data_IF_789191294214
#
_entry.id   IF_789191294214
#
_cell.length_a   1.000
_cell.length_b   1.000
_cell.length_c   1.000
_cell.angle_alpha   90.00
_cell.angle_beta   90.00
_cell.angle_gamma   90.00
#
_symmetry.space_group_name_H-M   'P 1'
#
loop_
_entity.id
_entity.type
_entity.pdbx_description
1 polymer ?
#
# COMPACT_ATOMS: atom_id res chain seq x y z
N UNK A 1 -19.59 16.39 -7.22
CA UNK A 1 -18.57 16.21 -5.84
C UNK A 1 -18.88 15.23 -5.21
N UNK A 2 -18.70 13.95 -4.79
CA UNK A 2 -19.45 13.04 -4.31
C UNK A 2 -18.23 13.01 -3.09
N UNK A 3 -18.69 12.43 -1.49
CA UNK A 3 -18.17 12.04 -0.30
C UNK A 3 -18.26 10.53 -0.49
N UNK A 4 -17.18 9.92 -0.30
CA UNK A 4 -16.09 8.60 -0.33
C UNK A 4 -15.64 8.20 0.59
N UNK A 5 -16.55 7.59 1.30
CA UNK A 5 -16.45 6.69 3.14
C UNK A 5 -15.42 5.72 2.89
N UNK A 6 -14.08 5.85 3.14
CA UNK A 6 -13.18 4.81 3.01
C UNK A 6 -12.93 4.35 4.67
N UNK A 7 -12.76 2.96 4.47
CA UNK A 7 -12.91 2.03 5.76
C UNK A 7 -11.86 0.63 5.13
N UNK A 8 -11.14 0.43 6.13
CA UNK A 8 -9.46 -0.53 5.66
C UNK A 8 -10.15 -1.56 6.24
N UNK A 9 -10.25 -2.76 5.86
CA UNK A 9 -9.66 -4.09 5.88
C UNK A 9 -8.28 -4.81 6.22
N UNK A 10 -7.45 -5.83 6.85
CA UNK A 10 -6.32 -5.82 7.28
C UNK A 10 -6.28 -7.51 7.08
N UNK A 11 -5.37 -8.09 6.06
CA UNK A 11 -5.20 -9.74 5.79
C UNK A 11 -3.34 -9.48 5.93
N UNK A 12 -3.34 -10.20 7.09
CA UNK A 12 -2.25 -11.20 7.38
C UNK A 12 -1.94 -11.70 6.22
N UNK A 13 -0.29 -11.78 5.60
CA UNK A 13 -0.28 -12.54 4.29
C UNK A 13 0.99 -12.52 4.70
N UNK A 14 1.74 -13.94 4.00
CA UNK A 14 3.02 -14.52 3.27
C UNK A 14 3.12 -14.91 1.85
N UNK A 15 4.35 -15.05 1.63
CA UNK A 15 4.75 -14.95 0.42
C UNK A 15 4.48 -16.93 0.20
N UNK A 16 4.64 -17.60 1.11
CA UNK A 16 3.69 -18.74 1.21
C UNK A 16 2.22 -19.08 1.07
N UNK A 17 1.57 -18.25 1.12
CA UNK A 17 0.02 -18.47 1.21
C UNK A 17 -0.43 -18.61 -0.24
N UNK A 18 -1.65 -19.36 -0.91
CA UNK A 18 -1.81 -19.00 -1.89
C UNK A 18 -3.26 -18.48 -1.61
N UNK A 19 -4.17 -18.08 -2.98
CA UNK A 19 -5.06 -17.59 -3.20
C UNK A 19 -5.96 -18.87 -2.79
N UNK A 20 -6.40 -19.51 -3.30
CA UNK A 20 -7.20 -20.37 -3.36
C UNK A 20 -7.51 -21.47 -1.95
N UNK A 21 -6.53 -21.69 -1.57
CA UNK A 21 -6.26 -22.31 -0.41
C UNK A 21 -5.87 -21.59 1.44
N UNK A 22 -5.64 -20.19 0.60
CA UNK A 22 -5.40 -19.63 2.45
C UNK A 22 -6.22 -17.88 2.26
N UNK A 23 -5.86 -17.41 1.21
CA UNK A 23 -6.03 -15.94 1.32
C UNK A 23 -7.90 -15.81 0.73
N UNK A 24 -8.51 -16.55 -0.25
CA UNK A 24 -9.84 -16.61 -0.59
C UNK A 24 -10.77 -16.76 0.60
N UNK A 25 -10.60 -18.03 1.20
CA UNK A 25 -11.29 -18.20 2.17
C UNK A 25 -11.06 -17.38 3.63
N UNK A 26 -10.34 -16.73 3.90
CA UNK A 26 -10.00 -15.80 4.96
C UNK A 26 -11.08 -14.97 4.83
N UNK A 27 -10.86 -14.22 3.00
CA UNK A 27 -11.50 -12.81 2.72
C UNK A 27 -12.76 -13.15 2.96
N UNK A 28 -13.21 -14.42 2.08
CA UNK A 28 -14.58 -14.76 2.72
C UNK A 28 -15.55 -14.89 3.79
N UNK A 29 -14.68 -15.76 4.96
CA UNK A 29 -14.97 -15.57 6.59
C UNK A 29 -14.96 -14.31 6.81
N UNK A 30 -14.65 -13.22 6.07
CA UNK A 30 -15.08 -11.82 6.99
C UNK A 30 -16.12 -11.22 6.06
N UNK A 31 -17.05 -11.75 5.11
CA UNK A 31 -17.56 -11.42 4.42
C UNK A 31 -17.35 -10.55 2.90
N UNK A 32 -16.24 -10.62 2.68
CA UNK A 32 -15.40 -10.03 1.42
C UNK A 32 -16.55 -10.76 0.77
N UNK A 33 -16.92 -10.08 -0.68
CA UNK A 33 -17.37 -11.06 -1.93
C UNK A 33 -16.53 -10.49 -2.96
N UNK A 34 -16.51 -11.82 -3.90
CA UNK A 34 -15.40 -11.78 -4.80
C UNK A 34 -15.51 -10.63 -5.72
N UNK A 35 -17.03 -10.18 -6.06
CA UNK A 35 -16.90 -9.35 -6.38
C UNK A 35 -15.87 -7.91 -6.00
N UNK A 36 -16.03 -7.65 -5.07
CA UNK A 36 -15.77 -6.24 -4.33
C UNK A 36 -13.77 -6.49 -4.67
N UNK A 37 -13.64 -7.80 -5.04
CA UNK A 37 -12.02 -7.67 -5.17
C UNK A 37 -11.45 -7.91 -6.25
N UNK A 38 -13.04 -7.62 -7.52
CA UNK A 38 -12.19 -7.49 -8.76
C UNK A 38 -11.67 -6.31 -9.38
N UNK A 39 -12.29 -5.10 -8.24
CA UNK A 39 -11.27 -3.88 -8.29
C UNK A 39 -11.58 -3.58 -6.61
N UNK A 40 -10.39 -3.37 -6.08
CA UNK A 40 -10.02 -2.86 -4.77
C UNK A 40 -8.59 -1.55 -4.90
N UNK A 41 -8.51 -0.94 -3.79
CA UNK A 41 -7.24 0.09 -3.50
C UNK A 41 -6.54 -0.81 -2.39
N UNK A 42 -5.39 -1.14 -2.34
CA UNK A 42 -4.53 -1.90 -1.27
C UNK A 42 -3.47 -1.11 -1.06
N UNK A 43 -2.91 -1.37 -0.08
CA UNK A 43 -1.68 -0.70 0.68
C UNK A 43 -0.77 -2.02 1.18
N UNK A 44 0.39 -1.94 0.85
CA UNK A 44 1.29 -3.08 1.45
C UNK A 44 2.36 -2.66 2.06
N UNK A 45 2.26 -3.05 4.03
CA UNK A 45 3.47 -2.87 4.49
C UNK A 45 4.26 -3.88 4.79
N UNK A 46 5.11 -3.92 5.72
CA UNK A 46 6.02 -4.76 6.33
C UNK A 46 5.21 -4.69 7.94
N UNK A 47 5.13 -5.87 8.40
CA UNK A 47 4.92 -6.30 9.70
C UNK A 47 5.79 -6.96 10.94
N UNK A 48 7.08 -6.54 10.86
CA UNK A 48 8.16 -6.70 10.88
C UNK A 48 8.88 -6.06 12.28
N UNK A 49 10.52 -6.49 12.37
CA UNK A 49 10.99 -5.50 13.52
C UNK A 49 11.78 -4.28 12.50
N UNK A 50 11.59 -4.40 10.88
CA UNK A 50 11.94 -3.13 10.72
C UNK A 50 10.80 -2.36 9.61
N UNK A 51 11.19 -1.16 10.06
CA UNK A 51 10.17 -0.14 8.63
C UNK A 51 11.31 0.58 7.57
N UNK A 52 10.52 0.69 6.70
CA UNK A 52 11.78 1.99 5.68
C UNK A 52 12.02 3.10 6.03
N UNK A 53 12.96 3.81 6.13
CA UNK A 53 13.48 5.37 6.09
C UNK A 53 13.00 5.40 5.02
N UNK A 54 12.23 6.89 4.65
CA UNK A 54 11.81 7.52 4.15
C UNK A 54 12.82 9.40 4.39
N UNK A 55 12.72 10.37 3.05
CA UNK A 55 13.20 11.32 3.84
C UNK A 55 12.89 12.25 4.58
N UNK A 56 11.76 12.16 5.04
CA UNK A 56 11.35 12.80 5.95
C UNK A 56 10.47 11.93 7.36
N UNK A 57 10.56 10.62 7.38
CA UNK A 57 10.32 9.99 8.42
C UNK A 57 10.61 8.34 7.85
N UNK A 58 9.90 7.72 8.88
CA UNK A 58 9.84 6.26 8.85
C UNK A 58 7.99 5.74 8.68
N UNK A 59 8.14 4.65 7.34
CA UNK A 59 6.78 4.13 6.90
C UNK A 59 7.13 2.29 7.23
N UNK A 60 6.32 1.96 7.56
CA UNK A 60 6.55 0.55 6.83
C UNK A 60 5.39 0.43 6.15
N UNK A 61 4.85 1.21 5.47
CA UNK A 61 4.24 1.09 3.54
C UNK A 61 5.61 0.71 2.52
N UNK A 62 5.13 -0.14 2.53
CA UNK A 62 6.20 -0.72 0.73
C UNK A 62 5.36 -0.14 -0.56
N UNK A 63 3.82 -0.30 -0.46
CA UNK A 63 3.46 0.03 -2.10
C UNK A 63 1.96 -0.12 -1.69
N UNK A 64 1.58 0.84 -2.68
CA UNK A 64 -0.01 1.50 -2.82
C UNK A 64 -0.37 1.33 -4.12
N UNK A 65 -1.53 0.35 -4.31
CA UNK A 65 -2.12 0.23 -5.61
C UNK A 65 -3.27 -0.24 -5.87
N UNK A 66 -4.18 0.08 -6.99
CA UNK A 66 -5.43 -0.79 -7.79
C UNK A 66 -5.97 -1.82 -8.65
N UNK A 67 -6.59 -2.63 -8.33
CA UNK A 67 -6.81 -3.20 -9.38
C UNK A 67 -7.66 -4.65 -8.72
N UNK A 68 -7.43 -5.12 -9.68
CA UNK A 68 -7.86 -7.03 -9.49
C UNK A 68 -7.04 -7.75 -8.35
N UNK A 69 -7.45 -7.56 -6.95
CA UNK A 69 -6.87 -8.07 -5.67
C UNK A 69 -6.17 -9.47 -5.57
N UNK A 70 -6.99 -10.41 -6.40
CA UNK A 70 -5.89 -12.00 -6.86
C UNK A 70 -4.81 -11.91 -7.30
N UNK A 71 -5.10 -10.96 -9.01
CA UNK A 71 -4.04 -10.86 -9.34
C UNK A 71 -2.75 -10.02 -9.24
N UNK A 72 -3.45 -9.31 -8.36
CA UNK A 72 -2.62 -8.18 -8.06
C UNK A 72 -1.23 -8.82 -6.50
N UNK A 73 -2.17 -9.37 -5.51
CA UNK A 73 -1.27 -9.84 -4.98
C UNK A 73 -0.36 -11.02 -5.18
N UNK A 74 -0.76 -11.73 -6.24
CA UNK A 74 -0.12 -12.61 -6.82
C UNK A 74 1.12 -12.24 -7.91
N UNK A 75 0.77 -11.46 -8.19
CA UNK A 75 2.71 -10.15 -9.06
C UNK A 75 3.16 -9.85 -8.30
N UNK A 76 2.74 -9.33 -7.02
CA UNK A 76 3.74 -8.73 -6.26
C UNK A 76 4.67 -9.48 -5.01
N UNK A 77 4.18 -10.76 -5.31
CA UNK A 77 5.03 -12.17 -4.80
C UNK A 77 6.89 -11.96 -5.18
N UNK A 78 6.78 -11.83 -6.44
CA UNK A 78 8.10 -11.76 -6.68
C UNK A 78 9.07 -10.80 -6.54
N UNK A 79 8.78 -9.38 -6.02
CA UNK A 79 9.19 -8.39 -5.57
C UNK A 79 9.50 -8.50 -3.62
N UNK A 80 8.42 -9.31 -3.62
CA UNK A 80 8.06 -9.01 -1.73
C UNK A 80 9.11 -10.30 -1.27
N UNK A 81 9.27 -10.99 -2.24
CA UNK A 81 10.36 -12.21 -1.82
C UNK A 81 11.79 -11.52 -1.58
N UNK A 82 11.94 -10.60 -1.74
CA UNK A 82 13.69 -9.99 -1.38
C UNK A 82 12.95 -9.65 -0.26
N UNK A 83 12.40 -8.77 0.50
CA UNK A 83 12.09 -8.45 1.63
C UNK A 83 11.68 -9.34 2.46
N UNK A 84 11.06 -10.56 2.28
CA UNK A 84 10.51 -11.57 3.28
C UNK A 84 11.35 -12.73 3.93
N UNK A 85 12.80 -12.27 2.84
CA UNK A 85 14.16 -12.75 3.37
C UNK A 85 14.80 -11.78 4.25
N UNK A 86 14.63 -10.77 4.56
CA UNK A 86 14.71 -9.58 5.67
C UNK A 86 13.62 -9.64 6.65
N UNK A 87 12.58 -9.67 6.66
CA UNK A 87 11.79 -10.18 7.46
C UNK A 87 11.74 -11.13 8.22
N UNK A 88 12.39 -12.33 7.90
CA UNK A 88 12.24 -13.74 8.07
C UNK A 88 10.59 -14.25 8.23
N UNK A 89 10.20 -14.91 9.76
CA UNK A 89 9.15 -15.33 9.57
C UNK A 89 7.93 -14.40 10.08
N UNK A 90 8.34 -12.61 9.91
CA UNK A 90 6.72 -11.87 9.90
C UNK A 90 6.38 -11.95 8.76
N UNK A 91 5.50 -12.07 8.95
CA UNK A 91 4.00 -11.65 7.79
C UNK A 91 4.15 -9.92 7.06
N UNK A 92 3.91 -10.18 5.22
CA UNK A 92 3.31 -8.14 5.58
C UNK A 92 1.60 -8.40 6.24
N UNK A 93 1.54 -7.47 6.13
CA UNK A 93 0.03 -6.70 6.61
C UNK A 93 -0.39 -5.93 5.22
N UNK A 94 -1.75 -6.25 4.78
CA UNK A 94 -2.03 -5.96 3.30
C UNK A 94 -3.19 -5.67 3.82
N UNK A 95 -3.78 -4.39 3.48
CA UNK A 95 -4.93 -3.46 3.93
C UNK A 95 -5.78 -3.20 3.11
N UNK A 96 -6.75 -3.39 2.45
CA UNK A 96 -7.53 -3.40 1.06
C UNK A 96 -8.57 -2.50 1.60
N UNK A 97 -8.87 -1.72 0.37
CA UNK A 97 -10.52 -1.36 0.93
C UNK A 97 -11.30 -1.07 -0.90
N UNK A 98 -12.42 -0.66 -0.57
CA UNK A 98 -13.85 -0.47 -1.49
C UNK A 98 -14.48 0.88 -2.01
N UNK A 99 -13.00 1.65 -2.44
CA UNK A 99 -14.01 3.33 -2.30
C UNK A 99 -15.31 3.28 -3.24
N UNK A 100 -16.53 3.28 -3.14
CA UNK A 100 -17.46 3.67 -4.11
C UNK A 100 -18.34 4.84 -4.09
N UNK A 101 -18.36 5.20 -5.50
CA UNK A 101 -19.35 6.35 -5.81
C UNK A 101 -20.40 6.09 -6.89
N UNK A 102 -21.27 6.96 -6.42
CA UNK A 102 -22.55 6.19 -7.99
C UNK A 102 -22.04 7.53 -9.07
N UNK A 103 -21.77 6.45 -10.22
CA UNK A 103 -21.52 7.07 -11.86
C UNK A 103 -20.21 7.30 -11.67
N UNK A 104 -18.87 6.98 -10.83
CA UNK A 104 -17.66 7.22 -10.88
C UNK A 104 -16.74 5.75 -11.05
N UNK A 105 -16.36 6.49 -12.55
CA UNK A 105 -15.81 4.70 -12.92
C UNK A 105 -14.10 5.03 -12.70
N UNK A 106 -13.34 6.09 -11.91
CA UNK A 106 -11.90 6.44 -11.33
C UNK A 106 -12.05 6.57 -10.28
N UNK A 107 -13.28 6.09 -9.33
CA UNK A 107 -13.00 6.57 -7.90
C UNK A 107 -12.08 5.67 -7.18
N UNK A 108 -11.69 4.65 -8.01
CA UNK A 108 -10.27 3.72 -7.30
C UNK A 108 -9.19 4.21 -7.79
N UNK A 109 -8.77 4.79 -8.73
CA UNK A 109 -7.55 5.36 -9.47
C UNK A 109 -7.06 6.77 -8.90
N UNK A 110 -8.08 7.10 -8.21
CA UNK A 110 -8.48 8.91 -7.83
C UNK A 110 -8.12 8.27 -6.58
N UNK A 111 -8.64 7.64 -5.61
CA UNK A 111 -8.34 7.31 -4.39
C UNK A 111 -6.51 6.85 -4.07
N UNK A 112 -5.83 5.84 -5.64
CA UNK A 112 -4.77 5.08 -5.25
C UNK A 112 -3.97 7.11 -5.48
N UNK A 113 -4.15 7.54 -6.03
CA UNK A 113 -3.52 8.73 -6.51
C UNK A 113 -3.20 9.65 -5.63
N UNK A 114 -4.51 9.84 -4.48
CA UNK A 114 -4.34 11.16 -3.53
C UNK A 114 -3.96 9.80 -2.27
N UNK A 115 -3.91 8.42 -2.11
CA UNK A 115 -3.27 7.52 -1.03
C UNK A 115 -1.82 7.98 -1.01
N UNK A 116 -0.60 8.36 -2.71
CA UNK A 116 0.58 8.23 -3.16
C UNK A 116 1.13 9.41 -2.81
N UNK A 117 0.11 10.60 -2.85
CA UNK A 117 0.18 11.75 -2.66
C UNK A 117 0.56 12.58 -1.13
N UNK A 118 -0.39 11.82 -0.43
CA UNK A 118 -0.80 11.97 0.94
C UNK A 118 0.47 11.19 1.76
N UNK A 119 1.08 9.91 0.89
CA UNK A 119 1.97 9.11 1.58
C UNK A 119 3.58 10.41 1.45
N UNK A 120 3.37 10.98 0.39
CA UNK A 120 4.81 11.74 -0.31
C UNK A 120 4.64 12.87 0.77
N UNK A 121 3.60 13.69 0.89
CA UNK A 121 3.33 14.96 2.18
C UNK A 121 4.10 14.69 2.99
N UNK A 122 3.50 13.47 3.70
CA UNK A 122 4.22 13.20 5.12
C UNK A 122 5.77 12.06 4.83
N UNK A 123 5.60 11.54 4.07
CA UNK A 123 7.35 11.10 3.74
C UNK A 123 8.61 11.42 3.05
N UNK A 124 8.23 12.11 2.23
CA UNK A 124 9.17 12.93 0.93
C UNK A 124 9.19 12.27 0.22
N UNK A 125 8.34 10.80 -0.17
CA UNK A 125 8.87 10.38 -1.51
C UNK A 125 7.47 9.46 -1.52
N UNK A 126 7.65 8.85 -2.40
CA UNK A 126 6.32 7.57 -2.88
C UNK A 126 6.61 6.08 -1.79
N UNK A 127 6.11 5.15 -1.69
CA UNK A 127 6.26 4.47 -1.15
C UNK A 127 7.64 3.47 -1.81
N UNK A 128 8.32 2.50 -1.51
CA UNK A 128 9.65 1.82 -1.75
C UNK A 128 9.62 1.19 -3.44
N UNK A 129 8.13 0.78 -3.75
CA UNK A 129 7.80 0.23 -5.23
C UNK A 129 7.13 0.98 -6.38
N UNK A 130 6.37 2.00 -5.82
CA UNK A 130 6.01 3.17 -6.17
C UNK A 130 6.92 3.31 -6.91
N UNK A 131 6.56 3.02 -8.72
CA UNK A 131 7.74 3.83 -9.60
C UNK A 131 7.41 5.43 -10.08
N UNK A 132 6.05 5.81 -10.12
CA UNK A 132 5.36 7.02 -10.53
C UNK A 132 4.16 7.80 -9.54
N UNK A 133 5.15 9.28 -9.82
CA UNK A 133 3.86 9.47 -8.90
C UNK A 133 2.54 9.55 -9.93
N UNK A 134 1.49 9.32 -9.77
CA UNK A 134 -0.22 9.12 -10.45
C UNK A 134 -0.31 10.51 -10.16
N UNK A 135 -0.35 11.27 -11.66
CA UNK A 135 -1.22 12.68 -11.47
C UNK A 135 -2.58 12.72 -12.05
N UNK A 136 -3.34 12.86 -10.86
CA UNK A 136 -5.27 12.78 -11.33
C UNK A 136 -5.52 13.58 -10.67
N UNK A 137 -6.08 14.81 -11.09
CA UNK A 137 -7.05 15.42 -10.80
C UNK A 137 -8.58 14.74 -10.30
N UNK A 138 -8.46 14.41 -8.67
CA UNK A 138 -9.75 14.13 -8.19
C UNK A 138 -11.10 15.06 -8.27
N UNK A 139 -12.17 14.58 -8.36
CA UNK A 139 -13.51 15.78 -8.13
C UNK A 139 -14.32 14.67 -6.99
N UNK A 140 -13.74 13.86 -6.55
CA UNK A 140 -14.06 13.14 -5.12
C UNK A 140 -13.62 13.60 -4.10
N UNK A 141 -13.69 13.40 -2.51
CA UNK A 141 -13.50 14.19 -1.22
C UNK A 141 -13.75 12.29 -0.33
N UNK A 142 -12.14 12.14 0.06
CA UNK A 142 -12.23 10.87 0.80
C UNK A 142 -12.37 11.18 2.05
N UNK A 143 -13.28 10.22 2.99
CA UNK A 143 -13.40 10.35 4.15
C UNK A 143 -13.28 9.17 5.12
N UNK A 144 -12.90 9.00 6.41
CA UNK A 144 -12.56 10.42 7.09
C UNK A 144 -10.58 10.06 7.20
N UNK A 145 -10.03 11.18 6.77
CA UNK A 145 -8.78 11.43 6.38
C UNK A 145 -7.95 10.54 7.89
N UNK A 146 -8.31 10.56 8.88
CA UNK A 146 -7.78 10.09 10.04
C UNK A 146 -7.66 8.10 9.44
N UNK A 147 -8.96 7.61 8.67
CA UNK A 147 -8.95 6.03 8.67
C UNK A 147 -7.79 6.02 7.60
N UNK A 148 -8.15 7.37 6.39
CA UNK A 148 -7.08 7.27 5.42
C UNK A 148 -5.59 7.31 5.11
N UNK A 149 -5.41 7.76 6.64
CA UNK A 149 -3.46 8.16 7.04
C UNK A 149 -3.56 6.94 7.70
N UNK A 150 -4.41 6.16 8.53
CA UNK A 150 -4.16 5.09 9.47
C UNK A 150 -3.17 3.73 8.29
N UNK A 151 -3.75 3.58 6.99
CA UNK A 151 -3.58 2.81 6.26
C UNK A 151 -1.65 2.96 5.41
N UNK A 152 -1.23 4.04 6.49
CA UNK A 152 0.08 4.85 5.48
C UNK A 152 0.80 5.13 6.53
N UNK A 153 0.44 5.33 7.91
CA UNK A 153 1.68 5.65 8.68
C UNK A 153 1.89 4.38 9.46
N UNK A 154 2.49 4.86 10.43
CA UNK A 154 2.91 3.56 11.35
C UNK A 154 1.39 3.27 12.70
N UNK A 155 0.76 2.38 12.60
CA UNK A 155 -0.33 2.15 13.21
C UNK A 155 0.31 2.43 15.10
N UNK A 156 -1.11 2.79 15.75
CA UNK A 156 -1.07 2.49 16.74
C UNK A 156 -0.94 1.76 17.53
N UNK A 157 -0.05 1.81 18.60
CA UNK A 157 0.58 0.51 19.37
C UNK A 157 1.91 -0.63 18.60
N UNK A 158 1.99 0.04 17.73
CA UNK A 158 3.16 -0.68 16.37
C UNK A 158 4.29 0.03 16.98
N UNK A 159 5.51 -0.98 17.19
CA UNK A 159 6.69 -0.85 17.50
C UNK A 159 7.89 -1.13 16.25
N UNK A 160 8.83 -0.38 15.16
CA UNK A 160 9.25 -0.70 14.92
C UNK A 160 10.60 -0.54 15.18
N UNK A 161 11.83 -1.41 15.50
CA UNK A 161 13.13 -1.25 15.94
C UNK A 161 13.88 -0.99 15.10
N UNK A 162 13.91 -1.20 13.90
CA UNK A 162 15.07 -0.71 13.03
C UNK A 162 13.98 0.20 12.18
N UNK A 163 14.95 1.18 11.05
CA UNK A 163 14.35 2.20 10.01
C UNK A 163 15.44 1.49 9.10
N UNK A 164 15.37 0.50 7.89
CA UNK A 164 16.42 0.46 6.67
C UNK A 164 16.08 1.06 5.73
N UNK A 165 17.37 1.48 4.38
CA UNK A 165 17.17 1.79 3.29
C UNK A 165 17.88 0.89 2.33
N UNK A 166 17.32 0.87 1.30
CA UNK A 166 17.82 0.29 -0.08
C UNK A 166 19.22 0.98 -0.34
N UNK A 167 20.06 -0.06 -0.20
CA UNK A 167 21.51 0.09 -0.92
C UNK A 167 21.53 0.63 -2.44
N UNK A 168 22.69 0.95 -3.05
CA UNK A 168 22.95 0.88 -4.48
C UNK A 168 22.56 -0.75 -5.31
N UNK A 169 23.30 -1.71 -4.17
CA UNK A 169 22.94 -3.08 -4.89
C UNK A 169 21.33 -3.71 -5.31
N UNK A 170 20.67 -2.54 -4.48
CA UNK A 170 19.14 -3.41 -3.98
C UNK A 170 18.46 -3.31 -5.05
N UNK A 171 17.89 -4.41 -5.77
CA UNK A 171 16.81 -3.57 -7.53
C UNK A 171 15.71 -2.53 -6.75
N UNK A 172 15.31 -2.21 -5.72
CA UNK A 172 14.50 -0.83 -4.87
C UNK A 172 15.63 0.16 -5.20
N UNK A 173 16.85 0.55 -5.01
CA UNK A 173 17.45 1.60 -4.92
C UNK A 173 17.39 2.57 -6.22
N UNK A 174 16.78 2.17 -7.59
CA UNK A 174 16.50 2.72 -8.27
C UNK A 174 14.60 3.38 -8.50
N UNK A 175 13.81 2.59 -8.03
CA UNK A 175 13.04 3.35 -7.35
C UNK A 175 12.72 4.04 -6.36
N UNK A 176 12.99 3.96 -5.29
CA UNK A 176 13.53 4.40 -4.18
C UNK A 176 14.13 6.25 -4.18
N UNK A 177 15.04 6.05 -5.65
CA UNK A 177 15.89 6.93 -5.13
C UNK A 177 14.93 8.11 -6.05
N UNK A 178 14.28 7.94 -6.85
CA UNK A 178 13.47 8.18 -8.19
C UNK A 178 12.59 9.47 -8.00
N UNK A 179 12.10 9.23 -6.76
CA UNK A 179 10.67 9.81 -6.22
C UNK A 179 11.35 10.67 -4.97
N UNK A 180 12.78 10.66 -4.85
CA UNK A 180 13.21 11.76 -4.01
C UNK A 180 13.95 12.06 -4.52
N UNK A 181 14.24 11.97 -5.36
CA UNK A 181 15.27 13.62 -6.67
C UNK A 181 14.18 14.32 -7.06
N UNK A 182 12.80 13.75 -7.75
CA UNK A 182 11.98 14.86 -7.92
C UNK A 182 11.65 16.16 -7.17
N UNK A 183 11.69 15.85 -6.03
CA UNK A 183 11.34 17.03 -4.89
C UNK A 183 12.88 17.84 -4.69
N UNK A 184 13.69 17.29 -5.43
CA UNK A 184 15.15 18.57 -5.34
C UNK A 184 15.01 19.10 -6.80
N UNK A 185 14.06 19.07 -7.39
CA UNK A 185 13.94 19.59 -8.48
C UNK A 185 12.79 21.00 -8.69
N UNK A 186 12.17 20.50 -7.05
CA UNK A 186 11.24 21.89 -7.55
C UNK A 186 11.48 22.98 -6.41
#
# INVERSE_FOLDING_TARGET
>A
MANVKIEWDWLHWNCGQTWGTDVWPELQRRGVKQQDLERCVYVIRLNGLFAIQYPLGVSPTVYIGEGNFEQRITQHKNWLMELADLQGEYEFLIGYCFPRARNASKVYSDFEAMLIHEFRDIYGAAPLRNRQMEFQKSNHVFEPMNEIRSAIMIGQGMRFHWAVQPMKSSPMYDVYQRTILEELRV
#
